data_IF_439015273740
#
_entry.id   IF_439015273740
#
_cell.length_a   1.000
_cell.length_b   1.000
_cell.length_c   1.000
_cell.angle_alpha   90.00
_cell.angle_beta   90.00
_cell.angle_gamma   90.00
#
_symmetry.space_group_name_H-M   'P 1'
#
loop_
_entity.id
_entity.type
_entity.pdbx_description
1 polymer ?
#
# COMPACT_ATOMS: atom_id res chain seq x y z
N UNK A 1 -9.27 28.35 4.59
CA UNK A 1 -7.99 27.84 4.64
C UNK A 1 -7.88 26.64 5.48
N UNK A 2 -8.46 25.20 5.47
CA UNK A 2 -8.48 24.56 6.88
C UNK A 2 -6.91 23.54 6.75
N UNK A 3 -5.92 23.31 7.35
CA UNK A 3 -4.89 22.86 7.54
C UNK A 3 -5.07 21.46 7.36
N UNK A 4 -4.19 20.54 6.60
CA UNK A 4 -4.29 19.78 5.88
C UNK A 4 -4.42 18.41 7.41
N UNK A 5 -5.82 18.50 7.82
CA UNK A 5 -6.28 17.36 8.55
C UNK A 5 -5.94 16.14 8.31
N UNK A 6 -5.61 14.95 8.08
CA UNK A 6 -6.08 13.52 7.60
C UNK A 6 -6.99 13.47 6.53
N UNK A 7 -6.39 12.97 5.80
CA UNK A 7 -7.32 12.55 4.68
C UNK A 7 -8.11 11.08 5.32
N UNK A 8 -8.83 10.71 5.72
CA UNK A 8 -9.48 9.62 5.96
C UNK A 8 -9.00 8.00 5.21
N UNK A 9 -9.21 8.80 3.81
CA UNK A 9 -8.17 7.28 2.81
C UNK A 9 -6.60 7.23 2.79
N UNK A 10 -6.19 8.12 2.90
CA UNK A 10 -4.40 8.11 3.44
C UNK A 10 -4.64 7.28 4.65
N UNK A 11 -4.93 7.39 5.90
CA UNK A 11 -5.08 6.62 7.15
C UNK A 11 -5.63 5.22 6.96
N UNK A 12 -6.64 5.21 6.23
CA UNK A 12 -7.25 3.95 6.17
C UNK A 12 -5.91 2.80 5.20
N UNK A 13 -5.13 3.84 4.46
CA UNK A 13 -4.28 2.75 3.49
C UNK A 13 -3.34 2.70 4.36
N UNK A 14 -3.09 3.68 5.05
CA UNK A 14 -1.41 3.45 5.62
C UNK A 14 -1.52 2.64 6.91
N UNK A 15 -2.78 3.09 7.70
CA UNK A 15 -2.81 2.48 9.10
C UNK A 15 -3.66 1.36 9.17
N UNK A 16 -4.34 0.95 8.26
CA UNK A 16 -5.77 0.05 8.86
C UNK A 16 -5.27 -1.34 7.07
N UNK A 17 -3.66 -1.60 6.99
CA UNK A 17 -3.25 -2.01 6.37
C UNK A 17 -3.41 -4.05 6.39
N UNK A 18 -3.93 -4.46 7.91
CA UNK A 18 -4.27 -5.53 7.68
C UNK A 18 -5.83 -5.45 7.83
N UNK A 19 -6.77 -4.47 7.24
CA UNK A 19 -7.90 -4.73 6.84
C UNK A 19 -7.94 -4.57 5.34
N UNK A 20 -7.34 -4.41 4.28
CA UNK A 20 -7.47 -4.65 2.73
C UNK A 20 -5.95 -5.60 2.32
N UNK A 21 -5.06 -5.48 3.03
CA UNK A 21 -3.53 -6.01 2.51
C UNK A 21 -4.32 -7.55 2.22
N UNK A 22 -4.25 -8.99 1.87
CA UNK A 22 -4.90 -10.51 1.93
C UNK A 22 -3.06 -10.44 1.96
N UNK A 23 -3.15 -11.87 3.53
CA UNK A 23 -2.06 -12.68 3.66
C UNK A 23 -1.39 -13.51 2.79
N UNK A 24 -2.18 -13.90 1.30
CA UNK A 24 -1.92 -15.02 0.05
C UNK A 24 -1.27 -13.77 -0.69
N UNK A 25 -1.33 -12.44 -0.65
CA UNK A 25 -0.56 -11.46 -1.71
C UNK A 25 1.13 -11.24 -1.03
N UNK A 26 1.06 -11.61 0.22
CA UNK A 26 2.33 -11.50 1.04
C UNK A 26 3.29 -12.93 0.82
N UNK A 27 2.20 -13.79 0.99
CA UNK A 27 3.00 -15.01 0.63
C UNK A 27 3.17 -16.11 1.90
N UNK A 28 2.53 -15.10 3.57
CA UNK A 28 2.52 -15.77 4.91
C UNK A 28 1.10 -15.76 5.18
N UNK A 29 0.42 -16.19 4.25
CA UNK A 29 -1.25 -16.62 4.94
C UNK A 29 -1.79 -16.90 6.08
N UNK A 30 -0.94 -17.68 6.91
CA UNK A 30 -1.08 -18.25 8.56
C UNK A 30 0.06 -17.15 9.75
N UNK A 31 0.55 -16.33 9.14
CA UNK A 31 1.26 -15.48 10.24
C UNK A 31 0.95 -14.01 9.73
N UNK A 32 0.47 -13.42 8.53
CA UNK A 32 0.82 -12.43 8.41
C UNK A 32 -0.10 -11.47 9.50
N UNK A 33 -0.04 -10.10 10.31
CA UNK A 33 -1.10 -9.41 10.51
C UNK A 33 -1.24 -8.01 10.08
N UNK A 34 -0.13 -7.38 10.09
CA UNK A 34 -0.43 -5.95 8.51
C UNK A 34 1.04 -5.66 8.46
N UNK A 35 0.65 -4.45 7.55
CA UNK A 35 2.08 -3.81 6.96
C UNK A 35 2.35 -2.46 7.13
N UNK A 36 3.33 -2.63 8.19
CA UNK A 36 4.04 -1.06 8.94
C UNK A 36 4.55 -0.28 7.68
N UNK A 37 4.06 0.88 7.51
CA UNK A 37 4.94 1.87 6.61
C UNK A 37 5.86 3.11 7.78
N UNK A 38 6.72 3.47 7.76
CA UNK A 38 7.72 4.38 8.46
C UNK A 38 7.22 5.51 7.86
N UNK A 39 6.80 6.53 8.03
CA UNK A 39 5.79 8.00 7.92
C UNK A 39 7.13 8.95 7.25
N UNK A 40 8.11 8.47 7.22
CA UNK A 40 9.43 9.23 6.09
C UNK A 40 9.89 8.62 4.82
N UNK A 41 10.34 9.62 4.03
CA UNK A 41 11.32 9.34 2.76
C UNK A 41 12.51 8.54 3.38
N UNK A 42 12.45 7.73 2.18
CA UNK A 42 13.71 6.40 3.03
C UNK A 42 13.37 5.14 4.35
N UNK A 43 12.39 5.18 4.97
CA UNK A 43 11.47 4.58 6.02
C UNK A 43 11.21 3.22 5.24
N UNK A 44 11.28 2.40 6.09
CA UNK A 44 11.04 0.99 5.72
C UNK A 44 9.47 0.66 5.64
N UNK A 45 9.28 -0.04 4.75
CA UNK A 45 7.67 -0.71 4.67
C UNK A 45 8.34 -2.08 4.90
N UNK A 46 7.80 -2.81 5.93
CA UNK A 46 7.55 -3.92 6.94
C UNK A 46 6.31 -4.89 7.44
N UNK A 47 6.42 -6.21 6.70
CA UNK A 47 5.62 -6.73 6.97
C UNK A 47 5.37 -7.13 8.71
N UNK A 48 4.61 -7.19 9.20
CA UNK A 48 4.59 -7.55 10.98
C UNK A 48 3.66 -8.78 11.01
N UNK A 49 4.13 -10.31 11.38
CA UNK A 49 3.35 -11.45 11.64
C UNK A 49 3.08 -10.93 12.68
N UNK A 50 1.97 -12.47 12.99
CA UNK A 50 1.49 -12.32 14.19
C UNK A 50 2.45 -12.62 15.91
N UNK A 51 3.05 -12.89 15.46
CA UNK A 51 3.82 -13.29 16.56
C UNK A 51 5.04 -11.96 17.10
N UNK A 52 4.61 -10.56 16.10
CA UNK A 52 5.58 -9.54 16.90
C UNK A 52 6.77 -9.47 15.47
N UNK A 53 7.32 -10.45 14.36
CA UNK A 53 8.34 -10.63 13.68
C UNK A 53 7.86 -9.66 12.85
N UNK A 54 9.18 -8.99 12.41
CA UNK A 54 9.14 -7.67 11.41
C UNK A 54 10.01 -8.62 10.09
N UNK A 55 9.40 -8.33 8.96
CA UNK A 55 10.10 -8.31 8.01
C UNK A 55 10.57 -7.28 6.89
N UNK A 56 11.72 -6.95 6.63
CA UNK A 56 11.79 -5.60 5.29
C UNK A 56 11.11 -6.46 3.89
N UNK A 57 10.45 -5.46 3.63
CA UNK A 57 9.52 -5.72 2.66
C UNK A 57 9.82 -4.36 1.30
N UNK A 58 10.53 -3.46 1.54
CA UNK A 58 10.83 -1.87 1.02
C UNK A 58 10.87 -0.90 1.65
N UNK A 59 11.41 0.04 1.04
CA UNK A 59 11.47 1.48 1.51
C UNK A 59 10.16 2.38 1.02
N UNK A 60 9.89 3.50 1.38
CA UNK A 60 8.93 4.48 1.55
C UNK A 60 9.73 5.61 0.65
N UNK A 61 9.67 5.87 -0.65
CA UNK A 61 10.05 6.57 -1.68
C UNK A 61 9.71 8.27 -1.89
N UNK A 62 8.26 8.22 -1.49
CA UNK A 62 7.49 9.11 -1.19
C UNK A 62 6.42 9.22 -0.05
N UNK A 63 6.12 10.22 1.13
CA UNK A 63 5.28 10.50 1.97
C UNK A 63 4.43 11.87 2.08
N UNK A 64 3.42 12.33 1.30
CA UNK A 64 3.01 13.07 1.48
C UNK A 64 0.95 12.75 2.06
N UNK A 65 0.95 12.86 3.23
CA UNK A 65 0.31 12.70 3.71
C UNK A 65 -1.43 13.14 3.43
N UNK A 66 -2.37 12.28 2.82
CA UNK A 66 -3.64 13.02 2.20
C UNK A 66 -3.28 13.02 0.39
N UNK A 67 -2.15 12.96 -0.08
CA UNK A 67 -1.91 13.34 -1.13
C UNK A 67 -1.63 12.09 -2.20
N UNK A 68 -0.21 11.81 -1.53
CA UNK A 68 0.34 10.14 -2.48
C UNK A 68 0.78 9.76 -1.31
N UNK A 69 1.58 8.40 -2.15
CA UNK A 69 2.44 7.31 -1.15
C UNK A 69 2.95 6.57 -2.07
N UNK A 70 4.70 6.62 -2.50
CA UNK A 70 4.98 5.90 -3.04
C UNK A 70 6.01 5.00 -1.94
N UNK A 71 5.77 3.97 -2.54
CA UNK A 71 6.99 3.05 -1.63
C UNK A 71 7.55 1.59 -3.26
N UNK A 72 8.81 0.96 -2.80
CA UNK A 72 8.99 -0.21 -2.99
C UNK A 72 8.54 -1.47 -2.21
N UNK A 73 8.21 -2.45 -2.43
CA UNK A 73 7.61 -3.50 -2.26
C UNK A 73 8.21 -5.19 -3.00
N UNK A 74 8.57 -5.70 -1.92
CA UNK A 74 9.08 -6.96 -2.71
C UNK A 74 8.31 -8.04 -1.80
N UNK A 75 7.85 -9.49 -2.72
CA UNK A 75 8.01 -11.03 -1.88
C UNK A 75 9.48 -11.04 -1.33
N UNK A 76 9.01 -12.02 -0.15
CA UNK A 76 10.67 -12.89 0.53
C UNK A 76 11.25 -13.48 -0.69
N UNK A 77 10.49 -13.94 -1.52
CA UNK A 77 11.71 -14.38 -2.36
C UNK A 77 12.23 -13.77 -3.48
N UNK A 78 11.60 -13.03 -3.80
CA UNK A 78 11.84 -11.71 -4.89
C UNK A 78 12.38 -10.57 -4.40
N UNK A 79 13.30 -10.44 -3.26
CA UNK A 79 13.44 -9.08 -2.56
C UNK A 79 15.18 -8.85 -3.81
N UNK A 80 15.61 -8.86 -4.85
CA UNK A 80 16.33 -8.61 -5.93
C UNK A 80 15.64 -7.71 -7.07
N UNK A 81 14.41 -7.88 -6.77
CA UNK A 81 13.28 -7.10 -7.45
C UNK A 81 12.01 -6.19 -7.59
N UNK A 82 12.37 -5.60 -6.28
CA UNK A 82 11.15 -4.48 -5.75
C UNK A 82 10.17 -4.41 -6.92
N UNK A 83 8.92 -4.32 -6.80
CA UNK A 83 7.95 -3.43 -7.60
C UNK A 83 7.81 -1.99 -6.94
N UNK A 84 7.46 -1.24 -7.39
CA UNK A 84 7.00 -0.12 -6.83
C UNK A 84 5.40 0.40 -7.13
N UNK A 85 5.20 1.05 -5.82
CA UNK A 85 3.66 0.75 -5.49
C UNK A 85 3.77 2.76 -5.50
N UNK A 86 2.51 3.02 -6.32
CA UNK A 86 2.58 4.73 -6.35
C UNK A 86 0.66 4.88 -6.24
N UNK A 87 0.76 5.63 -5.13
CA UNK A 87 -0.25 5.72 -4.64
C UNK A 87 -1.39 6.94 -4.77
N UNK A 88 -2.10 7.80 -5.79
CA UNK A 88 -2.83 9.13 -5.76
C UNK A 88 -3.76 9.03 -4.82
N UNK A 89 -3.91 10.16 -3.90
CA UNK A 89 -5.73 10.33 -2.98
C UNK A 89 -5.62 11.56 -3.89
N UNK A 90 -7.01 11.41 -4.36
CA UNK A 90 -7.71 12.73 -4.76
C UNK A 90 -8.88 12.76 -3.90
N UNK A 91 -9.27 13.55 -3.66
CA UNK A 91 -10.31 14.52 -2.68
C UNK A 91 -11.02 14.58 -4.03
N UNK A 92 -12.36 14.21 -3.61
CA UNK A 92 -13.89 13.83 -5.08
C UNK A 92 -14.90 14.65 -4.12
N UNK A 93 -14.96 14.65 -2.37
CA UNK A 93 -16.24 15.78 -1.83
C UNK A 93 -15.97 15.54 -0.08
N UNK A 94 -16.61 16.28 0.54
CA UNK A 94 -15.97 16.68 1.87
C UNK A 94 -15.45 14.79 2.67
N UNK A 95 -16.16 13.45 2.59
CA UNK A 95 -15.99 12.16 2.56
C UNK A 95 -15.07 11.72 1.56
N UNK A 96 -14.86 11.89 0.11
CA UNK A 96 -14.91 11.23 -0.59
C UNK A 96 -13.99 11.47 -1.08
N UNK A 97 -12.70 9.92 -1.43
CA UNK A 97 -11.76 9.93 -1.83
C UNK A 97 -11.41 9.12 -3.03
N UNK A 98 -10.90 9.03 -4.49
CA UNK A 98 -10.56 8.08 -5.53
C UNK A 98 -9.12 7.80 -5.03
N UNK A 99 -8.99 6.82 -5.20
CA UNK A 99 -7.58 6.16 -4.75
C UNK A 99 -6.92 5.53 -6.05
N UNK A 100 -5.86 6.31 -6.74
CA UNK A 100 -5.33 5.39 -7.71
C UNK A 100 -3.92 4.75 -7.48
N UNK A 101 -4.15 3.47 -7.57
CA UNK A 101 -2.46 2.58 -7.60
C UNK A 101 -2.13 2.20 -8.55
N UNK A 102 -1.16 2.61 -8.78
CA UNK A 102 0.01 2.81 -10.05
C UNK A 102 1.12 1.39 -9.39
N UNK A 103 1.16 0.08 -9.96
CA UNK A 103 1.89 -0.81 -9.68
C UNK A 103 2.91 -1.28 -10.82
N UNK A 104 3.92 -0.31 -10.84
CA UNK A 104 5.62 -0.91 -11.86
C UNK A 104 6.49 -2.19 -11.30
N UNK A 105 6.21 -3.46 -12.26
CA UNK A 105 6.88 -4.37 -11.82
C UNK A 105 7.98 -4.60 -13.11
N UNK A 106 9.31 -3.99 -13.33
CA UNK A 106 10.41 -4.32 -13.61
C UNK A 106 9.64 -3.46 -15.52
N UNK A 107 9.62 -3.94 -16.46
CA UNK A 107 8.86 -3.65 -17.84
C UNK A 107 7.55 -3.57 -18.09
N UNK A 108 6.59 -4.35 -16.72
CA UNK A 108 4.97 -4.02 -16.63
C UNK A 108 4.83 -2.90 -15.59
N UNK A 109 3.63 -2.18 -16.60
CA UNK A 109 3.23 -0.97 -15.98
C UNK A 109 1.49 -1.49 -15.84
N UNK A 110 0.93 -1.84 -14.53
CA UNK A 110 -0.04 -1.91 -14.37
C UNK A 110 -0.86 -0.94 -13.98
N UNK A 111 -1.91 0.09 -14.19
CA UNK A 111 -2.73 0.96 -13.40
C UNK A 111 -4.01 0.56 -13.22
N UNK A 112 -4.39 0.69 -11.87
CA UNK A 112 -5.74 0.48 -10.97
C UNK A 112 -6.11 1.64 -10.52
N UNK A 113 -7.82 2.17 -10.84
CA UNK A 113 -8.02 2.81 -10.12
C UNK A 113 -9.58 2.82 -8.83
N UNK A 114 -8.92 3.14 -7.65
CA UNK A 114 -10.20 2.93 -7.05
C UNK A 114 -11.18 4.27 -6.86
N UNK A 115 -12.70 4.04 -6.94
CA UNK A 115 -13.83 5.12 -6.54
C UNK A 115 -14.44 4.41 -5.63
N UNK A 116 -14.13 5.57 -4.95
CA UNK A 116 -15.40 5.44 -3.35
C UNK A 116 -14.49 4.62 -2.42
N UNK A 117 -14.99 4.77 -0.79
CA UNK A 117 -14.04 4.41 0.28
C UNK A 117 -14.90 3.03 0.05
N UNK A 118 -14.10 1.74 0.23
CA UNK A 118 -13.95 0.60 0.91
C UNK A 118 -14.62 -0.70 0.31
N UNK A 119 -13.73 -1.66 -0.86
CA UNK A 119 -14.13 -2.71 -1.55
C UNK A 119 -14.78 -2.99 -2.54
N UNK A 120 -14.18 -3.97 -3.38
CA UNK A 120 -13.36 -5.39 -3.51
C UNK A 120 -11.96 -5.54 -3.85
N UNK A 121 -11.37 -6.05 -3.11
CA UNK A 121 -9.60 -7.01 -3.28
C UNK A 121 -9.68 -7.59 -4.27
N UNK A 122 -10.53 -7.32 -5.82
CA UNK A 122 -9.68 -8.63 -6.85
C UNK A 122 -8.75 -8.17 -7.87
N UNK A 123 -8.81 -6.47 -7.26
CA UNK A 123 -7.49 -5.83 -8.45
C UNK A 123 -6.30 -6.17 -8.30
N UNK A 124 -5.96 -6.06 -7.05
CA UNK A 124 -4.37 -6.02 -6.09
C UNK A 124 -4.03 -7.65 -6.57
N UNK A 125 -5.02 -8.83 -6.09
CA UNK A 125 -4.47 -10.36 -6.58
C UNK A 125 -4.55 -10.70 -7.96
N UNK A 126 -5.36 -10.04 -9.02
CA UNK A 126 -5.39 -9.68 -10.31
C UNK A 126 -3.88 -9.49 -10.59
N UNK A 127 -2.93 -8.94 -9.88
CA UNK A 127 -1.35 -8.52 -9.94
C UNK A 127 -0.65 -9.45 -10.01
N UNK A 128 -0.86 -10.86 -8.98
CA UNK A 128 -0.27 -11.56 -8.32
C UNK A 128 -0.81 -12.99 -8.79
N UNK A 129 -1.56 -13.00 -9.53
CA UNK A 129 -1.98 -13.91 -9.77
C UNK A 129 -1.74 -14.64 -11.36
N UNK A 130 -0.37 -15.33 -11.61
CA UNK A 130 -0.50 -16.43 -13.07
C UNK A 130 -0.19 -17.50 -12.36
#
# INVERSE_FOLDING_TARGET
MFPARHSPAFEAFTLRTAEWWSAEAVGSPDTFSHVFFEPVVGGRVQEIASDGTQTFRGEVKEWKPGRRLVFTFSKAEDAVHPSTISVDFIHTGDDAATVRIHHLTGDEDRFNNWDGFVKPYAALLGVYTH
#
